data_IF_312137693274
#
_entry.id   IF_312137693274
#
_cell.length_a   1.000
_cell.length_b   1.000
_cell.length_c   1.000
_cell.angle_alpha   90.00
_cell.angle_beta   90.00
_cell.angle_gamma   90.00
#
_symmetry.space_group_name_H-M   'P 1'
#
loop_
_entity.id
_entity.type
_entity.pdbx_description
1 polymer ?
#
# COMPACT_ATOMS: atom_id res chain seq x y z
N UNK A 1 6.37 -11.48 -17.55
CA UNK A 1 5.94 -10.65 -18.42
C UNK A 1 5.31 -10.21 -19.90
N UNK A 2 6.67 -10.89 -20.65
CA UNK A 2 7.07 -11.05 -21.96
C UNK A 2 5.19 -11.18 -22.03
N UNK A 3 5.32 -13.08 -22.00
CA UNK A 3 3.92 -13.33 -22.07
C UNK A 3 2.32 -12.71 -22.02
N UNK A 4 2.71 -12.26 -21.11
CA UNK A 4 1.18 -11.21 -21.07
C UNK A 4 0.78 -10.35 -22.05
N UNK A 5 2.10 -9.51 -22.40
CA UNK A 5 2.43 -8.61 -23.45
C UNK A 5 2.39 -9.51 -24.63
N UNK A 6 3.00 -10.42 -25.20
CA UNK A 6 2.82 -11.19 -26.48
C UNK A 6 0.87 -11.33 -26.50
N UNK A 7 0.12 -11.78 -25.54
CA UNK A 7 -0.92 -12.20 -25.31
C UNK A 7 -2.24 -11.02 -25.96
N UNK A 8 -1.81 -9.66 -25.36
CA UNK A 8 -2.66 -8.51 -25.43
C UNK A 8 -1.78 -7.34 -25.25
N UNK A 9 -1.33 -7.05 -26.64
CA UNK A 9 -0.41 -5.60 -26.70
C UNK A 9 -1.02 -4.10 -26.17
N UNK A 10 -1.81 -4.23 -24.92
CA UNK A 10 -2.20 -3.05 -24.01
C UNK A 10 -1.85 -3.78 -22.84
N UNK A 11 -1.03 -2.55 -22.32
CA UNK A 11 -0.70 -2.73 -20.73
C UNK A 11 -1.96 -2.02 -20.22
N UNK A 12 -3.00 -2.88 -18.99
CA UNK A 12 -3.95 -2.09 -18.56
C UNK A 12 -3.75 -0.98 -17.60
N UNK A 13 -4.50 0.02 -17.36
CA UNK A 13 -4.22 1.33 -16.44
C UNK A 13 -4.42 0.34 -15.05
N UNK A 14 -5.27 -0.73 -14.76
CA UNK A 14 -5.71 -1.01 -13.45
C UNK A 14 -4.11 -1.79 -13.09
N UNK A 15 -3.12 -2.13 -11.48
CA UNK A 15 -2.85 -3.61 -11.80
C UNK A 15 -3.31 -4.79 -11.60
N UNK A 16 -4.94 -4.70 -11.17
CA UNK A 16 -5.36 -6.30 -10.73
C UNK A 16 -5.72 -7.00 -12.45
N UNK A 17 -6.15 -5.79 -13.52
CA UNK A 17 -6.13 -6.25 -14.58
C UNK A 17 -4.79 -7.11 -15.75
N UNK A 18 -4.19 -6.24 -15.37
CA UNK A 18 -2.65 -6.92 -15.49
C UNK A 18 -2.57 -8.09 -15.15
N UNK A 19 -2.42 -8.39 -13.16
CA UNK A 19 -2.27 -9.66 -12.80
C UNK A 19 -3.07 -10.84 -13.84
N UNK A 20 -4.62 -10.58 -13.87
CA UNK A 20 -5.44 -11.62 -14.80
C UNK A 20 -5.21 -11.68 -15.85
N UNK A 21 -4.38 -10.86 -16.68
CA UNK A 21 -4.03 -11.03 -17.95
C UNK A 21 -2.93 -11.92 -17.90
N UNK A 22 -2.04 -11.95 -17.16
CA UNK A 22 -1.07 -12.46 -16.70
C UNK A 22 -0.98 -13.94 -16.57
N UNK A 23 -2.28 -14.65 -15.72
CA UNK A 23 -2.53 -15.22 -15.55
C UNK A 23 -3.52 -16.10 -16.74
N UNK A 24 -4.31 -15.54 -17.38
CA UNK A 24 -5.43 -15.71 -18.53
C UNK A 24 -4.05 -16.16 -19.50
N UNK A 25 -3.16 -15.20 -19.69
CA UNK A 25 -1.80 -15.52 -20.85
C UNK A 25 -1.40 -16.80 -20.48
N UNK A 26 -0.64 -17.21 -19.28
CA UNK A 26 -0.14 -18.36 -19.01
C UNK A 26 -0.94 -19.75 -18.63
N UNK A 27 -2.31 -19.58 -18.75
CA UNK A 27 -2.93 -20.92 -18.96
C UNK A 27 -3.16 -20.55 -20.20
N UNK A 28 -4.01 -19.93 -20.85
CA UNK A 28 -4.13 -20.20 -22.52
C UNK A 28 -3.09 -20.60 -23.59
N UNK A 29 -1.71 -19.80 -23.26
CA UNK A 29 -0.81 -19.46 -24.41
C UNK A 29 0.76 -20.68 -24.13
N UNK A 30 0.50 -22.08 -23.08
CA UNK A 30 0.84 -22.90 -23.47
C UNK A 30 0.63 -23.95 -24.27
N UNK A 31 -0.67 -23.33 -24.77
CA UNK A 31 -1.66 -24.05 -25.95
C UNK A 31 -1.11 -23.65 -27.28
N UNK A 32 -0.69 -22.51 -27.33
CA UNK A 32 -0.52 -22.14 -28.66
C UNK A 32 1.23 -22.25 -29.31
N UNK A 33 2.02 -22.17 -28.27
CA UNK A 33 3.26 -21.88 -28.82
C UNK A 33 3.74 -23.25 -29.43
N UNK A 34 3.32 -24.48 -29.40
CA UNK A 34 3.69 -25.82 -29.96
C UNK A 34 2.95 -25.81 -31.01
N UNK A 35 2.98 -25.52 -32.17
CA UNK A 35 2.84 -25.67 -33.65
C UNK A 35 1.96 -27.01 -33.99
N UNK A 36 1.28 -27.58 -33.33
CA UNK A 36 0.86 -29.23 -33.66
C UNK A 36 0.30 -29.13 -32.47
N UNK A 37 -1.62 -28.88 -33.03
CA UNK A 37 -2.85 -29.52 -32.64
C UNK A 37 -2.64 -30.11 -30.63
N UNK A 38 -1.79 -30.08 -30.28
CA UNK A 38 -1.94 -30.79 -29.26
C UNK A 38 -2.30 -29.91 -27.81
N UNK A 39 -3.68 -29.90 -27.16
CA UNK A 39 -3.91 -29.39 -26.16
C UNK A 39 -2.95 -29.78 -24.86
N UNK A 40 -1.81 -29.31 -23.91
CA UNK A 40 -1.27 -29.79 -23.02
C UNK A 40 -2.86 -29.79 -21.90
N UNK A 41 -3.40 -31.14 -21.70
CA UNK A 41 -4.45 -30.82 -20.47
C UNK A 41 -3.84 -30.69 -19.56
N UNK A 42 -4.04 -29.79 -18.40
CA UNK A 42 -3.28 -29.58 -17.30
C UNK A 42 -3.04 -30.93 -16.42
N UNK A 43 -2.21 -31.57 -15.73
CA UNK A 43 -1.83 -32.99 -14.99
C UNK A 43 -3.35 -33.17 -13.80
N UNK A 44 -3.59 -32.00 -13.50
CA UNK A 44 -4.86 -31.58 -12.30
C UNK A 44 -5.75 -31.90 -13.03
N UNK A 45 -5.96 -31.80 -14.59
CA UNK A 45 -7.36 -31.71 -15.20
C UNK A 45 -8.71 -30.23 -14.52
N UNK A 46 -8.16 -29.21 -14.30
CA UNK A 46 -9.07 -28.49 -13.86
C UNK A 46 -9.26 -27.31 -14.85
N UNK A 47 -10.46 -27.08 -15.17
CA UNK A 47 -10.33 -26.01 -15.90
C UNK A 47 -10.11 -24.65 -15.39
N UNK A 48 -10.07 -23.53 -16.49
CA UNK A 48 -9.68 -22.05 -16.21
C UNK A 48 -10.06 -21.43 -14.69
N UNK A 49 -11.37 -21.94 -14.27
CA UNK A 49 -12.17 -21.62 -13.38
C UNK A 49 -11.81 -22.43 -12.04
N UNK A 50 -11.99 -23.56 -12.19
CA UNK A 50 -11.48 -24.24 -11.24
C UNK A 50 -10.29 -24.02 -10.55
N UNK A 51 -8.86 -24.17 -11.80
CA UNK A 51 -7.67 -23.77 -11.28
C UNK A 51 -7.69 -21.98 -10.35
N UNK A 52 -8.43 -21.30 -11.14
CA UNK A 52 -8.62 -19.70 -10.60
C UNK A 52 -8.86 -19.88 -8.98
N UNK A 53 -10.03 -20.68 -8.77
CA UNK A 53 -10.95 -20.95 -7.31
C UNK A 53 -10.07 -21.49 -6.81
N UNK A 54 -9.14 -22.44 -6.88
CA UNK A 54 -8.11 -22.86 -6.21
C UNK A 54 -6.98 -22.06 -5.80
N UNK A 55 -6.22 -21.98 -7.06
CA UNK A 55 -4.85 -20.39 -6.59
C UNK A 55 -5.40 -19.64 -5.61
N UNK A 56 -6.66 -18.86 -5.73
CA UNK A 56 -6.94 -17.67 -5.44
C UNK A 56 -7.06 -18.19 -3.79
N UNK A 57 -7.55 -19.38 -3.60
CA UNK A 57 -7.49 -20.11 -1.78
C UNK A 57 -6.22 -20.48 -1.39
N UNK A 58 -5.30 -20.90 -2.49
CA UNK A 58 -3.86 -21.16 -2.05
C UNK A 58 -3.63 -20.26 -1.94
N UNK A 59 -2.97 -18.83 -2.55
CA UNK A 59 -2.82 -17.22 -2.40
C UNK A 59 -3.26 -16.83 -0.74
N UNK A 60 -4.34 -16.90 -0.48
CA UNK A 60 -5.03 -16.59 0.52
C UNK A 60 -4.16 -17.21 1.81
N UNK A 61 -4.26 -18.44 1.76
CA UNK A 61 -3.30 -19.56 2.86
C UNK A 61 -2.07 -18.91 2.99
N UNK A 62 -1.10 -18.96 1.69
CA UNK A 62 -0.35 -18.51 1.93
C UNK A 62 0.27 -17.03 2.76
N UNK A 63 -0.77 -16.03 2.29
CA UNK A 63 -0.83 -14.58 2.82
C UNK A 63 -0.77 -14.62 4.07
N UNK A 64 -1.77 -15.62 5.31
CA UNK A 64 -1.74 -15.63 6.34
C UNK A 64 -0.83 -16.48 6.98
N UNK A 65 0.42 -17.17 6.18
CA UNK A 65 1.19 -17.54 6.89
C UNK A 65 2.55 -16.51 6.58
N UNK A 66 2.65 -15.48 6.00
CA UNK A 66 2.94 -14.54 5.99
C UNK A 66 4.51 -14.96 4.98
N UNK A 67 3.79 -16.26 4.48
CA UNK A 67 5.52 -16.08 3.18
C UNK A 67 5.60 -16.25 2.25
N UNK A 68 6.21 -16.33 1.64
CA UNK A 68 6.13 -16.49 -0.34
C UNK A 68 6.94 -17.92 -0.48
N UNK A 69 7.27 -18.19 0.23
CA UNK A 69 8.67 -19.65 -0.18
C UNK A 69 8.28 -20.36 1.09
N UNK A 70 8.04 -21.69 0.69
CA UNK A 70 7.87 -23.02 1.31
C UNK A 70 8.19 -24.12 0.83
N UNK A 71 8.46 -25.57 1.87
CA UNK A 71 9.06 -26.89 1.82
C UNK A 71 8.34 -27.27 0.82
N UNK A 72 8.26 -28.40 0.08
CA UNK A 72 7.35 -28.94 -0.58
C UNK A 72 6.18 -29.71 -0.17
N UNK A 73 6.29 -30.30 1.26
CA UNK A 73 5.00 -30.47 2.03
C UNK A 73 4.57 -29.48 2.10
N UNK A 74 5.02 -28.67 3.05
CA UNK A 74 3.87 -27.55 3.33
C UNK A 74 3.25 -26.73 1.85
N UNK A 75 3.92 -26.76 0.72
CA UNK A 75 2.79 -26.11 -0.35
C UNK A 75 1.58 -27.18 -0.45
N UNK A 76 2.13 -28.36 -0.53
CA UNK A 76 1.05 -29.43 -0.85
C UNK A 76 -0.11 -29.69 0.35
N UNK A 77 0.23 -29.35 1.88
CA UNK A 77 -0.55 -29.25 2.45
C UNK A 77 -1.52 -27.79 2.45
N UNK A 78 -0.86 -26.78 2.01
CA UNK A 78 -1.46 -25.46 1.71
C UNK A 78 -2.64 -25.31 0.44
N UNK A 79 -2.27 -26.38 -0.26
CA UNK A 79 -2.90 -27.31 -1.88
C UNK A 79 -4.44 -27.92 -1.22
N UNK A 80 -3.75 -28.79 -0.34
CA UNK A 80 -5.10 -29.48 -0.07
C UNK A 80 -5.86 -28.92 0.62
N UNK A 81 -5.49 -27.97 1.86
CA UNK A 81 -6.60 -27.39 2.79
C UNK A 81 -7.50 -26.47 1.91
N UNK A 82 -6.59 -26.07 0.40
CA UNK A 82 -7.64 -24.53 -0.44
C UNK A 82 -8.77 -25.79 -0.72
N UNK A 83 -8.62 -27.07 -1.45
CA UNK A 83 -9.37 -27.97 -1.93
C UNK A 83 -10.38 -27.81 -1.22
N UNK A 84 -10.42 -27.84 0.25
CA UNK A 84 -11.58 -28.14 0.81
C UNK A 84 -12.81 -27.42 0.65
N UNK A 85 -12.16 -26.38 0.61
CA UNK A 85 -13.58 -25.26 0.66
C UNK A 85 -14.20 -25.46 -1.26
N UNK A 86 -14.23 -26.61 -1.85
CA UNK A 86 -14.63 -26.57 -3.14
C UNK A 86 -14.53 -28.43 -3.54
N UNK A 87 -15.44 -29.29 -2.68
CA UNK A 87 -15.23 -29.92 -2.44
C UNK A 87 -15.83 -30.91 -3.41
N UNK A 88 -16.27 -30.20 -4.45
CA UNK A 88 -16.74 -31.46 -5.86
C UNK A 88 -15.96 -31.15 -6.82
N UNK A 89 -14.87 -30.54 -7.11
CA UNK A 89 -13.54 -30.79 -7.67
C UNK A 89 -12.70 -31.71 -7.05
N UNK A 90 -11.98 -32.51 -7.98
CA UNK A 90 -11.33 -33.72 -7.96
C UNK A 90 -9.84 -33.38 -8.49
N UNK A 91 -9.10 -33.58 -7.81
CA UNK A 91 -7.52 -32.86 -8.29
C UNK A 91 -6.47 -33.86 -6.90
N UNK A 92 -5.39 -33.95 -7.82
CA UNK A 92 -4.41 -34.40 -7.31
C UNK A 92 -3.45 -33.29 -6.81
N UNK A 93 -3.09 -32.98 -5.29
CA UNK A 93 -2.66 -31.75 -5.38
C UNK A 93 -0.89 -31.86 -5.68
N UNK A 94 0.02 -32.93 -6.02
CA UNK A 94 1.06 -32.64 -6.41
C UNK A 94 0.92 -32.31 -8.16
N UNK A 95 -0.28 -32.79 -8.75
CA UNK A 95 -0.87 -32.66 -10.21
C UNK A 95 -0.59 -31.01 -10.36
N UNK A 96 -1.41 -30.67 -9.35
CA UNK A 96 -2.14 -29.01 -9.14
C UNK A 96 -0.64 -27.83 -9.34
N UNK A 97 0.16 -28.43 -8.06
CA UNK A 97 1.65 -27.94 -7.73
C UNK A 97 2.73 -28.17 -9.16
N UNK A 98 2.40 -29.17 -9.96
CA UNK A 98 3.12 -29.48 -11.15
C UNK A 98 3.05 -28.29 -12.17
N UNK A 99 1.38 -28.06 -12.27
CA UNK A 99 1.10 -27.21 -13.07
C UNK A 99 1.17 -25.79 -12.54
N UNK A 100 1.66 -25.29 -11.58
CA UNK A 100 1.80 -24.20 -11.48
C UNK A 100 4.02 -23.96 -11.18
N UNK A 101 4.12 -25.21 -11.49
CA UNK A 101 5.44 -24.63 -11.74
C UNK A 101 5.69 -24.75 -13.59
N UNK A 102 5.14 -25.70 -14.06
CA UNK A 102 5.34 -25.91 -15.40
C UNK A 102 4.52 -25.14 -16.69
N UNK A 103 2.87 -25.70 -16.33
CA UNK A 103 1.90 -24.97 -17.26
C UNK A 103 1.15 -24.08 -17.05
N UNK A 104 1.47 -23.10 -15.75
CA UNK A 104 1.07 -21.99 -15.54
C UNK A 104 1.71 -21.40 -14.11
N UNK A 105 3.16 -21.54 -14.77
CA UNK A 105 4.35 -20.59 -13.90
C UNK A 105 4.23 -19.47 -13.23
N UNK A 106 3.47 -19.99 -11.92
CA UNK A 106 3.65 -18.85 -11.07
C UNK A 106 4.01 -19.12 -9.86
N UNK A 107 4.76 -20.61 -9.88
CA UNK A 107 5.60 -20.75 -8.73
C UNK A 107 7.09 -21.54 -9.35
N UNK A 108 7.75 -21.08 -8.60
CA UNK A 108 9.10 -21.52 -9.37
C UNK A 108 9.85 -22.54 -7.94
N UNK A 109 10.60 -23.19 -8.20
CA UNK A 109 11.67 -24.17 -7.78
C UNK A 109 12.80 -22.93 -7.34
N UNK A 110 13.74 -23.23 -6.32
CA UNK A 110 14.46 -22.65 -6.14
C UNK A 110 15.25 -23.42 -4.75
N UNK A 111 16.41 -24.48 -5.00
CA UNK A 111 16.84 -25.14 -3.98
C UNK A 111 15.84 -26.01 -3.97
N UNK A 112 15.20 -26.40 -2.75
CA UNK A 112 14.56 -27.31 -2.23
C UNK A 112 13.20 -26.59 -1.87
N UNK A 113 13.17 -25.08 -2.26
CA UNK A 113 11.72 -23.95 -2.04
C UNK A 113 10.81 -24.20 -3.18
N UNK A 114 9.86 -23.78 -2.69
CA UNK A 114 8.87 -23.34 -4.00
C UNK A 114 8.67 -22.11 -3.57
N UNK A 115 8.25 -21.29 -4.39
CA UNK A 115 7.86 -20.16 -4.29
C UNK A 115 7.04 -19.40 -5.33
N UNK A 116 6.59 -18.38 -4.83
CA UNK A 116 5.76 -17.64 -5.88
C UNK A 116 6.31 -16.27 -6.54
N UNK A 117 6.61 -16.63 -8.22
CA UNK A 117 7.50 -16.14 -8.86
C UNK A 117 7.48 -14.75 -8.37
N UNK A 118 6.35 -13.98 -8.23
CA UNK A 118 6.42 -12.39 -7.83
C UNK A 118 5.30 -12.89 -6.45
N UNK A 119 5.71 -11.75 -5.51
CA UNK A 119 5.12 -11.59 -4.02
C UNK A 119 3.53 -10.76 -4.73
N UNK A 120 3.59 -9.46 -5.73
CA UNK A 120 2.20 -9.17 -5.63
C UNK A 120 1.24 -10.16 -6.82
N UNK A 121 1.69 -10.99 -7.51
CA UNK A 121 0.91 -12.45 -8.15
C UNK A 121 -0.11 -13.11 -6.79
N UNK A 122 0.83 -13.46 -5.35
CA UNK A 122 -0.16 -13.99 -4.18
C UNK A 122 -1.15 -13.08 -4.22
N UNK A 123 -0.64 -11.46 -3.83
CA UNK A 123 -1.49 -10.50 -2.94
C UNK A 123 -2.60 -10.25 -3.88
N UNK A 124 -2.52 -10.74 -5.12
CA UNK A 124 -3.93 -10.37 -6.44
C UNK A 124 -5.00 -11.21 -5.83
N UNK A 125 -4.19 -13.07 -6.18
CA UNK A 125 -5.22 -14.04 -5.71
C UNK A 125 -5.29 -13.60 -4.62
N UNK A 126 -5.05 -13.40 -3.79
CA UNK A 126 -5.85 -13.64 -2.19
C UNK A 126 -6.37 -12.31 -1.88
N UNK A 127 -6.20 -11.23 -2.53
CA UNK A 127 -7.28 -10.11 -2.85
C UNK A 127 -8.84 -10.46 -3.82
N UNK A 128 -8.25 -11.01 -4.70
CA UNK A 128 -9.77 -11.74 -5.41
C UNK A 128 -10.52 -12.85 -4.56
N UNK A 129 -9.62 -13.41 -4.00
CA UNK A 129 -10.56 -14.57 -2.82
C UNK A 129 -11.30 -13.66 -2.04
N UNK A 130 -10.30 -12.63 -0.86
CA UNK A 130 -11.15 -12.02 -0.22
C UNK A 130 -12.53 -11.39 -0.83
N UNK A 131 -12.73 -10.55 -2.08
CA UNK A 131 -13.48 -10.28 -2.93
C UNK A 131 -14.83 -10.78 -3.22
N UNK A 132 -14.36 -11.99 -3.91
CA UNK A 132 -15.42 -13.22 -4.72
C UNK A 132 -16.01 -14.60 -3.65
N UNK A 133 -14.74 -14.72 -2.76
CA UNK A 133 -15.16 -16.11 -2.12
C UNK A 133 -15.42 -16.24 -0.84
N UNK A 134 -15.43 -14.63 -0.04
CA UNK A 134 -15.63 -14.35 1.29
C UNK A 134 -16.58 -13.19 1.16
N UNK A 135 -17.68 -12.81 0.46
CA UNK A 135 -18.29 -11.48 0.21
C UNK A 135 -18.49 -11.59 1.96
N UNK A 136 -19.28 -12.07 2.16
CA UNK A 136 -20.13 -12.00 3.85
C UNK A 136 -19.05 -11.56 4.65
N UNK A 137 -17.77 -11.64 4.59
CA UNK A 137 -16.58 -11.36 5.58
C UNK A 137 -15.52 -10.68 5.14
N UNK A 138 -15.56 -10.30 3.76
CA UNK A 138 -14.67 -9.49 3.29
C UNK A 138 -14.44 -8.11 4.14
N UNK A 139 -15.56 -7.36 4.48
CA UNK A 139 -15.33 -6.25 5.34
C UNK A 139 -14.79 -6.54 6.67
N UNK A 140 -14.70 -7.78 7.25
CA UNK A 140 -14.32 -8.03 8.52
C UNK A 140 -13.07 -8.15 8.41
N UNK A 141 -12.60 -9.05 7.39
CA UNK A 141 -11.29 -9.20 6.94
C UNK A 141 -10.60 -7.65 6.43
N UNK A 142 -11.10 -6.87 6.16
CA UNK A 142 -10.39 -5.89 5.91
C UNK A 142 -10.10 -4.76 7.13
N UNK A 143 -11.17 -4.75 7.67
CA UNK A 143 -10.98 -4.45 9.05
C UNK A 143 -10.18 -4.58 9.87
N UNK A 144 -9.89 -5.88 9.99
CA UNK A 144 -8.92 -6.67 10.63
C UNK A 144 -7.26 -6.50 10.24
N UNK A 145 -7.07 -6.53 8.85
CA UNK A 145 -6.07 -6.04 8.23
C UNK A 145 -5.32 -4.10 8.23
N UNK A 146 -6.25 -3.70 8.41
CA UNK A 146 -6.30 -2.24 8.70
C UNK A 146 -5.83 -2.08 10.00
N UNK A 147 -6.48 -2.54 11.23
CA UNK A 147 -6.22 -2.85 12.76
C UNK A 147 -5.01 -3.22 12.74
N UNK A 148 -4.35 -4.36 12.19
CA UNK A 148 -3.03 -5.33 12.24
C UNK A 148 -1.84 -3.95 12.70
N UNK A 149 -1.25 -4.94 13.48
CA UNK A 149 0.04 -4.24 14.14
C UNK A 149 1.17 -4.36 13.21
N UNK A 150 0.62 -5.04 11.93
CA UNK A 150 1.25 -5.88 10.70
C UNK A 150 0.53 -5.07 9.62
N UNK A 151 0.16 -4.23 9.70
CA UNK A 151 -0.54 -3.50 8.34
C UNK A 151 0.53 -3.40 7.40
N UNK A 152 1.75 -2.74 7.45
CA UNK A 152 3.11 -2.90 6.19
C UNK A 152 2.61 -4.25 5.31
N UNK A 153 2.56 -5.20 5.84
CA UNK A 153 2.75 -6.57 5.26
C UNK A 153 1.07 -7.04 4.14
N UNK A 154 0.26 -5.85 4.27
CA UNK A 154 -1.03 -6.01 3.29
C UNK A 154 -1.14 -4.23 2.71
N UNK A 155 -0.28 -3.50 2.72
CA UNK A 155 -0.47 -2.25 2.19
C UNK A 155 -0.40 -2.55 0.19
N UNK A 156 0.54 -3.73 -0.24
CA UNK A 156 -0.06 -3.92 -1.12
C UNK A 156 -1.15 -4.58 -2.06
N UNK A 157 -1.11 -5.42 -0.92
CA UNK A 157 -2.78 -6.39 -1.09
C UNK A 157 -4.04 -5.28 -1.28
N UNK A 158 -3.63 -4.34 -0.56
CA UNK A 158 -5.10 -3.33 -0.30
C UNK A 158 -5.16 -2.56 -1.54
N UNK A 159 -3.93 -1.92 -1.66
CA UNK A 159 -3.76 -1.24 -3.18
C UNK A 159 -4.37 -2.09 -4.41
N UNK A 160 -4.34 -3.40 -4.48
CA UNK A 160 -4.95 -4.05 -5.51
C UNK A 160 -6.14 -4.74 -5.14
N UNK A 161 -6.68 -4.62 -4.06
CA UNK A 161 -8.00 -5.18 -3.39
C UNK A 161 -8.85 -3.56 -3.60
N UNK A 162 -8.69 -2.03 -3.75
CA UNK A 162 -8.68 -1.20 -3.84
C UNK A 162 -9.67 -1.06 -5.48
N UNK A 163 -8.71 -1.72 -6.66
CA UNK A 163 -8.87 -2.08 -8.33
C UNK A 163 -9.79 -2.69 -8.03
N UNK A 164 -10.21 -3.51 -7.46
CA UNK A 164 -11.41 -5.03 -7.12
C UNK A 164 -12.80 -4.59 -6.78
N UNK A 165 -12.53 -4.00 -5.75
CA UNK A 165 -13.99 -3.35 -5.14
C UNK A 165 -13.28 -2.29 -3.91
N UNK A 166 -13.65 -1.25 -4.74
CA UNK A 166 -13.92 0.00 -4.19
C UNK A 166 -14.60 0.64 -3.27
N UNK A 167 -15.44 0.00 -3.83
CA UNK A 167 -16.75 0.63 -2.61
C UNK A 167 -16.77 -0.22 -0.82
N UNK A 168 -16.34 -1.30 -0.86
CA UNK A 168 -16.21 -2.07 0.40
C UNK A 168 -14.65 -1.38 0.65
N UNK A 169 -13.75 -0.94 -0.12
CA UNK A 169 -12.68 -0.45 0.45
C UNK A 169 -12.60 0.54 0.99
N UNK A 170 -13.88 2.01 0.41
CA UNK A 170 -14.15 3.03 0.72
C UNK A 170 -14.54 3.10 2.12
N UNK A 171 -15.87 1.42 2.69
CA UNK A 171 -16.45 1.90 3.23
C UNK A 171 -15.59 1.40 4.76
N UNK A 172 -14.62 0.16 4.48
CA UNK A 172 -14.07 -0.19 5.18
C UNK A 172 -12.16 0.36 5.81
N UNK A 173 -11.41 1.09 5.10
CA UNK A 173 -10.24 1.57 4.70
C UNK A 173 -10.35 3.22 4.92
N UNK A 174 -10.72 3.66 3.91
CA UNK A 174 -10.86 4.78 3.48
C UNK A 174 -11.30 6.00 4.53
N UNK A 175 -12.56 5.72 4.97
CA UNK A 175 -13.21 6.61 5.63
C UNK A 175 -13.01 6.27 6.96
N UNK A 176 -12.34 5.22 7.85
CA UNK A 176 -11.71 5.61 8.90
C UNK A 176 -10.01 6.01 9.31
N UNK A 177 -9.54 5.99 8.31
CA UNK A 177 -8.20 6.28 7.95
C UNK A 177 -8.78 8.21 7.60
N UNK A 178 -9.33 8.65 7.04
CA UNK A 178 -9.92 10.01 7.00
C UNK A 178 -10.81 10.72 8.17
N UNK A 179 -11.39 9.87 8.69
CA UNK A 179 -12.31 9.95 10.43
C UNK A 179 -10.33 10.25 11.40
N UNK A 180 -10.23 9.38 11.56
CA UNK A 180 -8.50 9.63 12.23
C UNK A 180 -8.19 10.68 12.06
N UNK A 181 -7.90 11.09 10.71
CA UNK A 181 -6.89 12.27 10.00
C UNK A 181 -7.83 13.36 10.54
N UNK A 182 -9.38 13.65 10.48
CA UNK A 182 -9.96 14.57 11.33
C UNK A 182 -10.11 14.79 12.57
N UNK A 183 -10.18 13.71 13.66
CA UNK A 183 -9.80 14.06 14.87
C UNK A 183 -8.94 14.19 15.16
N UNK A 184 -7.36 14.00 14.51
CA UNK A 184 -6.04 14.25 14.48
C UNK A 184 -5.68 15.78 13.92
N UNK A 185 -6.47 16.75 13.62
CA UNK A 185 -6.13 17.49 12.57
C UNK A 185 -6.92 18.86 13.88
N UNK A 186 -7.87 18.33 14.51
CA UNK A 186 -9.15 19.12 15.22
C UNK A 186 -8.10 19.26 16.99
N UNK A 187 -7.59 18.17 16.66
CA UNK A 187 -6.88 18.30 18.00
C UNK A 187 -4.71 19.16 18.09
N UNK A 188 -4.90 19.10 16.56
CA UNK A 188 -3.61 20.04 16.42
C UNK A 188 -3.88 20.93 15.86
N UNK A 189 -4.68 21.87 15.66
CA UNK A 189 -4.74 22.97 14.64
C UNK A 189 -5.11 23.86 15.83
N UNK A 190 -3.72 25.00 15.55
CA UNK A 190 -4.12 26.30 16.38
C UNK A 190 -3.62 27.07 15.67
N UNK A 191 -4.33 28.24 15.58
CA UNK A 191 -4.22 29.43 14.49
C UNK A 191 -2.69 30.39 15.26
N UNK A 192 -2.33 30.37 14.23
CA UNK A 192 -0.84 30.77 14.40
C UNK A 192 -0.70 32.88 13.38
N UNK A 193 -0.57 33.59 14.12
CA UNK A 193 -0.58 35.10 14.02
C UNK A 193 0.70 34.57 12.87
N UNK A 194 0.41 35.36 11.28
CA UNK A 194 1.25 35.29 10.11
C UNK A 194 1.44 34.06 9.31
N UNK A 195 0.84 33.19 9.80
CA UNK A 195 1.16 31.78 9.43
C UNK A 195 -0.48 31.32 8.10
N UNK A 196 -0.70 31.43 7.35
CA UNK A 196 -1.88 30.47 6.38
C UNK A 196 -2.09 29.43 7.05
N UNK A 197 -3.58 29.29 6.65
CA UNK A 197 -4.49 28.28 7.28
C UNK A 197 -4.07 26.78 6.12
N UNK A 198 -3.45 27.23 4.70
CA UNK A 198 -3.11 26.07 4.41
C UNK A 198 -1.84 25.67 4.88
N UNK A 199 -0.83 26.58 5.03
CA UNK A 199 0.07 25.98 5.28
C UNK A 199 -0.07 25.05 7.33
N UNK A 200 -1.05 25.65 7.87
CA UNK A 200 -1.12 24.79 9.14
C UNK A 200 -1.60 23.11 8.58
N UNK A 201 -2.33 23.48 7.33
CA UNK A 201 -2.90 22.12 7.39
C UNK A 201 -2.28 21.05 6.79
N UNK A 202 -0.97 21.81 5.75
CA UNK A 202 0.16 21.33 5.17
C UNK A 202 0.72 20.67 7.05
N UNK A 203 1.36 21.17 7.62
CA UNK A 203 2.22 20.76 8.94
C UNK A 203 1.13 19.15 9.11
N UNK A 204 -0.47 19.42 9.79
CA UNK A 204 -0.71 18.78 10.31
C UNK A 204 -1.14 17.63 9.45
N UNK A 205 -1.14 17.46 8.09
CA UNK A 205 -0.89 16.48 7.10
C UNK A 205 0.68 15.54 7.04
N UNK A 206 1.63 16.47 7.57
CA UNK A 206 2.82 15.82 7.51
C UNK A 206 3.31 15.35 8.44
N UNK A 207 2.77 15.93 10.17
CA UNK A 207 2.50 15.51 11.26
C UNK A 207 2.08 13.50 11.42
N UNK A 208 0.40 14.46 10.48
CA UNK A 208 -0.38 12.69 10.71
C UNK A 208 0.66 11.28 9.95
N UNK A 209 1.05 11.81 8.91
CA UNK A 209 1.66 10.73 7.93
C UNK A 209 3.24 10.29 8.77
N UNK A 210 3.43 11.01 9.84
CA UNK A 210 4.66 10.83 10.50
C UNK A 210 5.45 11.88 11.55
N UNK A 211 6.85 11.36 11.68
CA UNK A 211 7.84 12.55 12.80
C UNK A 211 8.65 12.66 12.06
N UNK A 212 8.72 13.93 12.19
CA UNK A 212 9.75 14.92 11.42
C UNK A 212 10.90 15.43 12.06
N UNK A 213 11.78 15.58 12.18
CA UNK A 213 12.92 16.36 12.36
C UNK A 213 13.89 17.29 12.11
N UNK A 214 14.25 18.08 12.26
CA UNK A 214 15.28 18.98 10.97
C UNK A 214 16.40 19.40 12.06
N UNK A 215 17.55 19.22 11.56
CA UNK A 215 18.86 19.28 12.22
C UNK A 215 19.38 20.65 10.94
N UNK A 216 20.00 21.30 11.88
CA UNK A 216 21.18 22.77 11.07
C UNK A 216 22.22 22.51 11.86
N UNK A 217 23.50 22.72 10.95
CA UNK A 217 24.99 22.80 10.92
C UNK A 217 25.82 23.57 10.49
N UNK A 218 27.04 24.08 10.97
CA UNK A 218 27.91 25.21 10.78
C UNK A 218 28.85 25.05 9.51
N UNK A 219 29.26 23.88 9.68
CA UNK A 219 30.26 23.35 8.74
C UNK A 219 30.51 21.65 8.73
N UNK A 220 31.28 21.22 7.99
CA UNK A 220 31.57 19.49 7.42
C UNK A 220 31.20 18.23 8.62
N UNK A 221 32.13 18.69 9.91
CA UNK A 221 31.83 18.18 10.71
C UNK A 221 31.06 17.97 11.60
N UNK A 222 30.13 19.33 11.67
CA UNK A 222 28.66 19.46 12.17
C UNK A 222 27.95 18.52 11.73
N UNK A 223 27.88 18.52 10.78
CA UNK A 223 26.63 17.56 9.36
C UNK A 223 26.83 16.33 10.66
N UNK A 224 27.80 15.33 10.67
CA UNK A 224 27.88 14.18 11.06
C UNK A 224 27.52 14.11 12.63
N UNK A 225 27.64 14.67 13.34
CA UNK A 225 27.04 15.26 15.21
C UNK A 225 25.42 15.86 14.78
N UNK A 226 25.09 16.66 13.82
CA UNK A 226 23.70 16.70 13.78
C UNK A 226 22.99 15.54 13.21
N UNK A 227 23.23 14.67 12.39
CA UNK A 227 22.71 13.55 12.20
C UNK A 227 23.19 12.54 13.09
N UNK A 228 23.75 12.36 14.00
CA UNK A 228 23.72 11.51 14.83
C UNK A 228 22.92 11.86 16.27
N UNK A 229 22.55 13.21 16.86
CA UNK A 229 21.97 14.17 17.34
C UNK A 229 19.97 13.46 16.82
N UNK A 230 20.19 13.97 15.78
CA UNK A 230 18.70 13.81 14.94
C UNK A 230 18.32 11.98 14.71
N UNK A 231 19.27 10.96 15.13
CA UNK A 231 18.94 9.76 15.31
C UNK A 231 18.73 9.57 16.61
N UNK A 232 19.31 9.88 17.45
CA UNK A 232 19.02 9.63 19.30
C UNK A 232 17.96 10.40 19.73
N UNK A 233 17.51 11.32 18.71
CA UNK A 233 16.25 12.21 19.19
C UNK A 233 14.36 11.27 19.12
N UNK A 234 14.80 10.50 17.71
CA UNK A 234 13.58 9.64 17.03
C UNK A 234 14.00 8.55 17.55
N UNK A 235 15.00 7.69 17.98
CA UNK A 235 14.91 6.44 18.69
C UNK A 235 14.59 6.51 20.45
N UNK A 236 15.02 7.91 21.06
CA UNK A 236 14.50 8.16 22.10
C UNK A 236 12.84 7.86 21.87
N UNK A 237 12.31 9.07 21.10
CA UNK A 237 10.82 9.07 21.00
C UNK A 237 10.17 8.10 20.30
N UNK A 238 10.58 6.95 19.59
CA UNK A 238 9.45 6.29 18.77
C UNK A 238 10.31 4.88 19.00
N UNK A 239 11.26 4.63 19.21
CA UNK A 239 11.98 3.10 19.41
C UNK A 239 12.34 2.85 18.21
N UNK A 240 12.99 3.39 16.72
CA UNK A 240 12.97 3.30 15.84
C UNK A 240 14.23 3.93 15.27
N UNK A 241 15.11 2.81 14.62
CA UNK A 241 16.57 3.76 13.90
C UNK A 241 15.53 4.30 12.58
N UNK A 242 16.70 5.99 12.72
CA UNK A 242 16.07 6.77 11.70
C UNK A 242 16.68 6.30 10.33
N UNK A 243 16.97 5.28 9.71
CA UNK A 243 17.60 4.35 8.74
C UNK A 243 18.05 5.48 7.49
N UNK A 244 17.18 6.86 7.82
CA UNK A 244 17.98 8.07 6.39
C UNK A 244 18.17 8.98 6.87
N UNK A 245 18.67 9.65 6.94
CA UNK A 245 18.64 11.30 6.80
C UNK A 245 19.02 11.96 5.47
N UNK A 246 17.87 11.85 4.43
CA UNK A 246 18.55 11.98 3.29
C UNK A 246 18.01 13.46 2.48
N UNK A 247 18.08 14.46 3.16
CA UNK A 247 17.96 15.72 2.36
C UNK A 247 18.51 16.78 3.03
N UNK A 248 19.47 17.64 2.36
CA UNK A 248 20.59 18.46 2.16
C UNK A 248 20.17 19.60 1.61
N UNK A 249 19.79 20.90 2.23
CA UNK A 249 19.31 21.61 1.91
C UNK A 249 20.95 22.94 2.31
N UNK A 250 22.04 23.30 1.46
CA UNK A 250 22.69 24.23 2.20
C UNK A 250 22.98 23.55 3.57
N UNK A 251 22.85 23.88 4.51
CA UNK A 251 23.40 23.63 6.40
C UNK A 251 22.16 22.89 6.58
N UNK A 252 20.80 22.50 6.13
CA UNK A 252 19.83 22.00 6.87
C UNK A 252 19.52 20.88 6.08
N UNK A 253 19.53 19.47 7.24
CA UNK A 253 19.00 18.01 7.11
C UNK A 253 17.82 18.02 7.57
N UNK A 254 17.19 16.92 6.87
CA UNK A 254 15.89 16.29 7.24
C UNK A 254 15.47 14.95 7.95
N UNK A 255 15.13 14.32 8.74
CA UNK A 255 14.72 12.93 8.92
C UNK A 255 13.35 13.10 9.32
N UNK A 256 12.60 12.15 8.42
CA UNK A 256 11.72 11.41 8.56
C UNK A 256 11.28 10.22 8.78
N UNK A 257 10.25 9.69 9.93
CA UNK A 257 9.78 8.22 9.94
C UNK A 257 8.26 8.37 9.54
N UNK A 258 8.00 7.27 8.69
CA UNK A 258 6.64 7.55 8.34
C UNK A 258 5.95 6.42 9.23
N UNK A 259 4.41 6.90 9.69
CA UNK A 259 3.87 6.04 10.29
C UNK A 259 2.72 5.19 9.36
N UNK A 260 2.73 3.83 9.84
CA UNK A 260 2.00 2.73 8.83
C UNK A 260 1.00 3.15 8.12
N UNK A 261 0.31 3.62 8.54
CA UNK A 261 -0.66 4.22 8.02
C UNK A 261 -0.80 5.22 7.00
N UNK A 262 0.10 6.21 6.69
CA UNK A 262 0.59 6.67 5.90
C UNK A 262 0.83 6.39 4.73
N UNK A 263 1.52 5.11 4.37
CA UNK A 263 1.50 3.94 3.46
C UNK A 263 0.34 3.55 2.66
N UNK A 264 -0.84 3.97 3.52
CA UNK A 264 -2.40 3.61 2.94
C UNK A 264 -2.46 5.08 2.34
N UNK A 265 -2.27 5.86 2.92
CA UNK A 265 -2.10 7.67 2.68
C UNK A 265 -1.61 7.87 1.57
N UNK A 266 -0.23 7.09 1.24
CA UNK A 266 0.39 7.22 -0.26
C UNK A 266 -0.34 6.56 -1.23
N UNK A 267 -1.08 5.97 -1.16
CA UNK A 267 -1.61 5.02 -2.31
C UNK A 267 -2.88 5.93 -3.13
N UNK A 268 -3.47 6.46 -2.06
CA UNK A 268 -4.60 7.54 -2.69
C UNK A 268 -4.63 9.12 -3.71
N UNK A 269 -3.41 9.37 -3.66
CA UNK A 269 -3.30 10.67 -4.59
C UNK A 269 -3.76 10.46 -6.10
N UNK A 270 -3.46 9.21 -6.84
CA UNK A 270 -3.50 9.01 -8.06
C UNK A 270 -4.91 8.03 -8.11
N UNK A 271 -5.92 7.58 -6.84
CA UNK A 271 -7.14 7.08 -6.74
C UNK A 271 -7.93 8.41 -6.50
N UNK A 272 -7.54 9.33 -5.68
CA UNK A 272 -8.49 10.00 -5.56
C UNK A 272 -7.97 11.28 -5.11
N UNK A 273 -7.60 12.00 -6.29
CA UNK A 273 -6.47 13.32 -6.38
C UNK A 273 -7.32 14.54 -5.53
N UNK A 274 -8.69 14.50 -5.55
CA UNK A 274 -10.03 16.04 -5.34
C UNK A 274 -8.93 16.53 -3.61
N UNK A 275 -8.71 14.77 -2.72
CA UNK A 275 -8.26 14.96 -1.77
C UNK A 275 -7.66 15.52 -1.16
N UNK A 276 -6.40 15.84 -2.41
CA UNK A 276 -5.06 16.23 -1.76
C UNK A 276 -4.63 17.47 -2.41
N UNK A 277 -3.79 18.39 -2.24
CA UNK A 277 -3.57 19.58 -2.62
C UNK A 277 -2.01 18.90 -3.41
N UNK A 278 -1.81 19.49 -4.60
CA UNK A 278 -0.20 19.79 -5.30
C UNK A 278 0.40 20.86 -4.53
N UNK A 279 1.70 20.59 -4.46
CA UNK A 279 2.57 21.47 -3.87
C UNK A 279 3.15 22.22 -5.14
N UNK A 280 3.22 23.16 -4.89
CA UNK A 280 3.88 23.71 -5.63
C UNK A 280 5.43 23.75 -5.13
N UNK A 281 6.62 24.26 -6.41
CA UNK A 281 7.86 24.41 -6.53
C UNK A 281 7.99 25.58 -5.36
N UNK A 282 9.20 24.95 -3.96
CA UNK A 282 9.87 25.93 -3.25
C UNK A 282 11.29 26.06 -3.93
N UNK A 283 11.47 27.83 -4.86
CA UNK A 283 12.95 28.08 -4.90
C UNK A 283 13.95 27.91 -3.80
N UNK A 284 15.13 27.22 -4.47
CA UNK A 284 16.00 27.32 -3.09
C UNK A 284 16.63 28.49 -2.71
N UNK A 285 16.28 29.68 -3.36
CA UNK A 285 16.51 30.74 -2.76
C UNK A 285 15.81 31.09 -1.62
N UNK A 286 14.53 30.76 -1.49
CA UNK A 286 13.55 31.23 -0.66
C UNK A 286 13.62 30.86 0.55
N UNK A 287 14.65 29.37 0.89
CA UNK A 287 15.35 29.75 2.22
C UNK A 287 16.08 30.11 3.04
N UNK A 288 15.69 30.79 3.73
CA UNK A 288 16.56 31.99 5.07
C UNK A 288 18.10 31.29 5.10
N UNK A 289 18.73 32.22 5.18
CA UNK A 289 20.52 31.93 5.67
C UNK A 289 20.40 32.07 6.94
N UNK A 290 19.90 31.24 8.15
CA UNK A 290 20.56 30.87 9.23
C UNK A 290 21.87 30.70 9.63
N UNK A 291 22.02 32.09 10.46
CA UNK A 291 23.69 32.39 10.88
C UNK A 291 24.07 31.58 12.02
N UNK A 292 23.10 30.35 12.87
CA UNK A 292 22.80 30.25 14.77
C UNK A 292 23.38 28.66 14.79
N UNK A 293 23.44 28.27 15.64
CA UNK A 293 24.24 26.83 16.00
C UNK A 293 23.50 26.06 15.82
N UNK A 294 23.81 24.93 15.47
CA UNK A 294 22.65 23.36 15.17
C UNK A 294 21.65 23.34 16.49
N UNK A 295 20.60 23.50 15.82
CA UNK A 295 19.48 23.21 16.55
C UNK A 295 19.00 21.73 16.09
N UNK A 296 18.15 20.91 16.63
CA UNK A 296 17.41 19.72 16.65
C UNK A 296 15.83 20.45 16.82
N UNK A 297 15.27 20.58 15.94
CA UNK A 297 14.01 21.47 15.92
C UNK A 297 12.89 19.83 15.33
N UNK A 298 12.05 19.46 16.07
CA UNK A 298 10.41 18.85 16.37
C UNK A 298 9.85 19.72 15.55
N UNK A 299 9.18 19.47 14.19
CA UNK A 299 8.55 19.59 13.64
C UNK A 299 6.96 20.97 14.13
N UNK A 300 6.87 19.62 15.50
CA UNK A 300 5.65 20.36 16.16
C UNK A 300 6.30 21.95 17.33
N UNK A 301 7.57 21.98 17.31
CA UNK A 301 7.84 23.11 17.85
C UNK A 301 8.26 24.42 17.13
N UNK A 302 8.44 24.04 15.69
CA UNK A 302 9.12 25.50 14.44
C UNK A 302 7.62 26.31 14.41
N UNK A 303 7.72 27.13 15.00
CA UNK A 303 6.67 28.27 15.24
C UNK A 303 7.50 29.48 15.34
N UNK A 304 8.89 29.81 15.17
CA UNK A 304 9.61 31.19 15.79
C UNK A 304 9.12 31.89 14.31
N UNK A 305 9.24 31.48 13.38
CA UNK A 305 9.48 32.15 12.08
C UNK A 305 8.59 31.83 10.79
N UNK A 306 7.61 32.55 10.14
CA UNK A 306 7.06 32.23 10.12
C UNK A 306 6.79 31.95 8.01
N UNK A 307 7.88 32.39 7.77
CA UNK A 307 8.15 31.79 6.34
C UNK A 307 9.39 31.17 6.31
N UNK A 308 10.65 30.53 6.82
CA UNK A 308 10.74 29.43 7.56
C UNK A 308 9.35 28.03 7.73
N UNK A 309 8.86 28.27 8.61
CA UNK A 309 7.51 27.40 8.89
C UNK A 309 7.21 27.22 7.61
N UNK A 310 6.34 28.09 6.67
CA UNK A 310 5.83 27.70 5.28
C UNK A 310 6.49 26.82 4.34
N UNK A 311 7.86 27.62 4.10
CA UNK A 311 8.92 26.95 3.33
C UNK A 311 8.96 25.35 3.43
N UNK A 312 9.22 25.25 4.67
CA UNK A 312 9.84 24.09 5.33
C UNK A 312 8.76 22.75 5.35
N UNK A 313 7.49 23.46 5.44
CA UNK A 313 6.40 22.51 5.15
C UNK A 313 6.22 21.97 3.79
N UNK A 314 6.40 22.86 3.02
CA UNK A 314 6.26 22.74 1.72
C UNK A 314 6.88 22.05 1.73
N UNK A 315 8.76 22.17 1.50
CA UNK A 315 9.81 21.29 1.08
C UNK A 315 9.61 19.71 1.40
N UNK A 316 9.22 19.77 2.89
CA UNK A 316 9.42 17.99 3.77
C UNK A 316 8.11 17.34 2.59
N UNK A 317 7.04 18.10 2.37
CA UNK A 317 6.23 17.46 2.10
C UNK A 317 6.40 16.91 0.26
N UNK A 318 7.21 17.66 -0.36
CA UNK A 318 7.67 17.79 -1.64
C UNK A 318 9.17 16.23 -1.73
N UNK A 319 9.41 16.45 -0.83
CA UNK A 319 10.77 15.71 -0.76
C UNK A 319 10.43 14.04 -0.67
N UNK A 320 9.50 13.88 0.41
CA UNK A 320 8.71 12.85 0.85
C UNK A 320 7.74 12.69 0.15
N UNK A 321 7.11 13.29 -0.85
CA UNK A 321 6.63 12.52 -1.58
C UNK A 321 5.17 12.73 -0.99
N UNK A 322 4.88 13.29 -0.28
CA UNK A 322 3.26 13.36 0.46
C UNK A 322 2.80 14.08 -0.16
N UNK A 323 1.80 14.04 -0.51
CA UNK A 323 0.44 15.06 -0.81
C UNK A 323 -0.18 15.42 0.10
N UNK A 324 -0.61 16.74 0.77
CA UNK A 324 -1.22 17.45 1.44
C UNK A 324 -2.26 17.34 1.23
N UNK A 325 -3.20 16.87 2.43
CA UNK A 325 -4.77 16.48 2.65
C UNK A 325 -5.71 17.69 3.12
N UNK A 326 -6.81 17.99 2.15
CA UNK A 326 -7.53 19.21 1.93
C UNK A 326 -8.64 18.70 2.75
N UNK A 327 -8.84 19.33 3.97
CA UNK A 327 -9.73 19.41 5.48
C UNK A 327 -11.16 19.14 4.91
N UNK A 328 -11.17 20.31 3.62
CA UNK A 328 -12.84 20.72 3.31
C UNK A 328 -13.14 19.22 2.35
N UNK A 329 -12.47 19.49 1.51
CA UNK A 329 -12.48 17.91 0.51
C UNK A 329 -13.09 16.66 1.60
N UNK A 330 -11.87 16.52 2.47
CA UNK A 330 -12.07 15.37 3.03
C UNK A 330 -13.71 15.31 3.77
N UNK A 331 -13.94 16.04 4.43
CA UNK A 331 -15.29 16.42 5.04
C UNK A 331 -16.39 16.28 3.77
N UNK A 332 -16.58 16.60 3.03
CA UNK A 332 -17.50 16.66 1.68
C UNK A 332 -17.13 14.94 0.93
N UNK A 333 -16.04 14.40 0.89
CA UNK A 333 -16.15 12.64 0.33
C UNK A 333 -16.42 11.95 1.82
N UNK A 334 -16.38 12.11 2.81
CA UNK A 334 -16.86 10.98 4.08
C UNK A 334 -18.25 11.62 4.15
N UNK A 335 -19.07 12.27 3.67
CA UNK A 335 -20.32 12.55 3.55
C UNK A 335 -20.81 12.32 2.21
N UNK A 336 -20.03 12.54 0.98
CA UNK A 336 -20.71 11.36 -0.39
C UNK A 336 -20.77 9.71 0.28
N UNK A 337 -19.47 9.29 1.30
CA UNK A 337 -19.20 7.73 1.49
C UNK A 337 -20.43 7.50 2.22
N UNK A 338 -21.01 8.29 3.06
CA UNK A 338 -22.35 7.95 3.91
C UNK A 338 -23.70 8.08 2.72
N UNK A 339 -23.46 9.02 2.16
CA UNK A 339 -25.06 9.25 1.31
C UNK A 339 -24.49 7.94 0.21
N UNK A 340 -23.92 7.91 -0.55
CA UNK A 340 -24.35 7.09 -1.78
C UNK A 340 -23.34 5.74 -1.37
N UNK A 341 -22.39 5.37 -0.56
CA UNK A 341 -22.17 3.93 -0.65
C UNK A 341 -22.76 3.00 1.00
N UNK A 342 -22.62 3.63 2.12
CA UNK A 342 -23.26 3.07 2.66
C UNK A 342 -24.92 2.71 3.04
N UNK A 343 -25.32 3.57 2.17
CA UNK A 343 -27.47 3.27 2.23
C UNK A 343 -27.33 2.43 1.05
N UNK A 344 -26.55 1.97 -0.52
CA UNK A 344 -26.06 1.16 -0.71
C UNK A 344 -25.92 0.21 -0.50
N UNK A 345 -25.16 -0.20 -0.07
CA UNK A 345 -24.65 -1.24 0.79
C UNK A 345 -25.32 -1.96 2.24
N UNK A 346 -25.89 -1.43 2.30
CA UNK A 346 -27.60 -2.02 3.34
C UNK A 346 -28.60 -2.49 2.42
N UNK A 347 -28.83 -1.54 1.31
CA UNK A 347 -30.05 -1.88 1.00
C UNK A 347 -29.77 -3.09 -0.17
N UNK A 348 -28.74 -2.96 -0.68
CA UNK A 348 -27.86 -4.79 -1.20
C UNK A 348 -28.21 -5.63 -0.68
N UNK A 349 -27.71 -5.94 0.55
CA UNK A 349 -28.10 -6.76 1.70
C UNK A 349 -29.69 -6.91 2.15
N UNK A 350 -30.41 -6.13 2.25
CA UNK A 350 -31.55 -6.23 2.55
C UNK A 350 -33.37 -6.83 1.53
N UNK A 351 -32.16 -5.85 0.77
CA UNK A 351 -32.87 -6.83 -1.03
C UNK A 351 -33.26 -7.78 -1.23
N UNK A 352 -31.45 -9.14 -0.75
CA UNK A 352 -31.39 -10.51 -0.76
C UNK A 352 -32.29 -11.17 0.16
N UNK A 353 -32.86 -10.45 1.30
CA UNK A 353 -33.98 -11.23 2.00
C UNK A 353 -35.58 -11.14 1.58
#
# INVERSE_FOLDING_TARGET
>A
MYAAFDFKQTIPLKKSNFYRQVFDAYFESHDLTKGGGYTHEKKCGLDIDGFDKILRRMAYECLRKQSIEYPKDSILDIITISRKDYPTMQFVASDFLNDLEHSVPLLCVDGTLHKWVHKSIQEYFAAEYICRDKQSLKSKILKAMYNSSKLENYVNLLDLYYDIDDITFNICIIKPLLEEYLVFYSSHFVEIEGISQESIEDRISLLFMGNTVIGKWRDKDGLKTVVDKMRAVMNQKLGKDLKTCNIYWGKICMGHISETKSQILNLLPPKLPSLFREISDVAIDDIPKYTESPRIIDVNTFCDDSNLYEVLNKMLCKEYHYSCIRVSEVKSYLKWISDNLENRYEDDITAGL
#
